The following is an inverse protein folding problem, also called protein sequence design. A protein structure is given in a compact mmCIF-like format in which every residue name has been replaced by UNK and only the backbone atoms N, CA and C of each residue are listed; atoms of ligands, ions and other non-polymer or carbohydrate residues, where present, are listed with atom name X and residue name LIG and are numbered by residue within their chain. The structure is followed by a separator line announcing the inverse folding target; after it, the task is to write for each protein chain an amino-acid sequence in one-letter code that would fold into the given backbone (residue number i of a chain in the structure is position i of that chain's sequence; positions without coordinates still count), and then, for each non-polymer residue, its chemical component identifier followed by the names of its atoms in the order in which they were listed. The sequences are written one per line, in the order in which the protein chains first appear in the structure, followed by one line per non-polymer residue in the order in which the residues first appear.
data_IF_959692281324
#
_entry.id   IF_959692281324
#
_cell.length_a   1.000
_cell.length_b   1.000
_cell.length_c   1.000
_cell.angle_alpha   90.00
_cell.angle_beta   90.00
_cell.angle_gamma   90.00
#
_symmetry.space_group_name_H-M   'P 1'
#
loop_
_entity.id
_entity.type
_entity.pdbx_description
1 polymer ?
#
# COMPACT_ATOMS: atom_id res chain seq x y z
N UNK A 1 -63.21 44.36 36.53
CA UNK A 1 -62.84 43.25 35.16
C UNK A 1 -61.58 43.29 34.58
N UNK A 2 -60.57 42.82 34.54
CA UNK A 2 -59.25 43.21 33.89
C UNK A 2 -59.39 41.90 32.61
N UNK A 3 -58.54 41.64 32.27
CA UNK A 3 -58.58 40.89 30.93
C UNK A 3 -57.17 40.37 30.92
N UNK A 4 -56.97 38.88 31.30
CA UNK A 4 -55.51 38.54 31.08
C UNK A 4 -54.96 38.31 30.25
N UNK A 5 -53.71 38.78 29.94
CA UNK A 5 -52.81 38.51 28.67
C UNK A 5 -51.57 37.61 29.19
N UNK A 6 -51.96 36.75 27.57
CA UNK A 6 -51.09 35.56 27.72
C UNK A 6 -49.89 35.78 27.05
N UNK A 7 -48.81 35.34 27.62
CA UNK A 7 -47.69 35.74 27.18
C UNK A 7 -47.18 34.08 26.54
N UNK A 8 -47.17 34.54 25.37
CA UNK A 8 -46.29 33.33 24.09
C UNK A 8 -45.29 33.39 24.59
N UNK A 9 -44.27 32.25 24.80
CA UNK A 9 -42.82 32.44 25.47
C UNK A 9 -43.00 31.31 23.75
N UNK A 10 -41.87 32.25 22.51
CA UNK A 10 -41.35 31.75 21.55
C UNK A 10 -40.11 30.79 21.92
N UNK A 11 -40.39 29.22 21.83
CA UNK A 11 -39.63 28.62 21.65
C UNK A 11 -38.68 28.48 20.49
N UNK A 12 -36.92 29.15 20.51
CA UNK A 12 -36.13 29.49 19.70
C UNK A 12 -35.78 28.01 19.22
N UNK A 13 -36.01 27.03 18.47
CA UNK A 13 -35.01 25.96 17.72
C UNK A 13 -33.92 26.57 17.60
N UNK A 14 -32.90 25.69 17.87
CA UNK A 14 -31.25 25.85 17.46
C UNK A 14 -31.12 25.59 16.11
N UNK A 15 -30.49 26.53 15.67
CA UNK A 15 -29.71 26.51 14.31
C UNK A 15 -29.19 24.89 14.15
N UNK A 16 -29.66 24.65 12.52
CA UNK A 16 -28.59 23.51 12.09
C UNK A 16 -27.32 23.58 12.08
N UNK A 17 -26.21 23.26 13.26
CA UNK A 17 -24.95 22.88 12.94
C UNK A 17 -24.64 22.73 11.97
N UNK A 18 -23.83 23.71 11.21
CA UNK A 18 -23.06 23.69 10.11
C UNK A 18 -22.22 21.95 9.84
N UNK A 19 -22.35 21.29 8.76
CA UNK A 19 -21.51 20.38 8.74
C UNK A 19 -20.00 20.47 9.12
N UNK A 20 -19.06 20.21 9.70
CA UNK A 20 -18.11 20.02 10.47
C UNK A 20 -17.12 19.78 8.96
N UNK A 21 -16.60 20.70 8.61
CA UNK A 21 -15.58 20.51 7.69
C UNK A 21 -14.72 19.35 7.74
N UNK A 22 -14.54 18.46 7.56
CA UNK A 22 -13.94 17.30 7.46
C UNK A 22 -12.47 17.65 7.13
N UNK A 23 -11.33 17.99 8.00
CA UNK A 23 -9.95 18.06 7.85
C UNK A 23 -9.77 17.48 6.52
N UNK A 24 -9.38 18.15 5.19
CA UNK A 24 -9.20 17.35 3.82
C UNK A 24 -7.60 17.99 4.05
N UNK A 25 -6.73 17.12 3.63
CA UNK A 25 -5.53 16.95 3.19
C UNK A 25 -4.78 18.42 1.82
N UNK A 26 -4.24 19.21 1.72
CA UNK A 26 -3.69 20.11 0.71
C UNK A 26 -3.61 18.54 -0.47
N UNK A 27 -4.05 20.10 -1.50
CA UNK A 27 -3.73 18.98 -2.86
C UNK A 27 -2.89 18.81 -3.50
N UNK A 28 -1.59 19.00 -3.17
CA UNK A 28 0.01 18.66 -3.22
C UNK A 28 0.58 17.27 -2.76
N UNK A 29 -0.32 17.24 -1.52
CA UNK A 29 0.07 15.89 -1.26
C UNK A 29 -0.13 14.47 -1.68
N UNK A 30 1.21 13.55 -1.99
CA UNK A 30 1.56 12.43 -2.65
C UNK A 30 0.67 11.49 -1.64
N UNK A 31 0.04 10.14 -2.22
CA UNK A 31 -0.42 8.65 -1.45
C UNK A 31 0.21 7.54 -2.85
N UNK A 32 0.53 6.86 -1.76
CA UNK A 32 0.81 5.42 -1.88
C UNK A 32 0.78 4.28 -1.57
N UNK A 33 0.60 3.69 -2.71
CA UNK A 33 0.07 2.43 -2.72
C UNK A 33 1.45 1.33 -1.97
N UNK A 34 1.12 0.58 -1.17
CA UNK A 34 2.21 -0.14 0.05
C UNK A 34 2.56 -1.35 -0.92
N UNK A 35 3.32 -2.10 -0.96
CA UNK A 35 3.42 -3.25 -1.53
C UNK A 35 3.46 -4.25 -0.32
N UNK A 36 2.34 -5.01 -0.77
CA UNK A 36 1.63 -6.37 0.31
C UNK A 36 1.41 -8.02 -0.20
N UNK A 37 2.80 -8.72 0.27
CA UNK A 37 2.71 -10.34 -0.12
C UNK A 37 1.97 -10.75 -0.04
N UNK A 38 1.55 -11.39 -0.89
CA UNK A 38 0.29 -12.53 -1.18
C UNK A 38 -0.79 -11.93 -0.69
N UNK A 39 -1.18 -10.32 -0.77
CA UNK A 39 -2.41 -9.62 -0.69
C UNK A 39 -2.76 -8.66 -1.87
N UNK A 40 -1.82 -7.61 -2.32
CA UNK A 40 -1.46 -6.74 -2.66
C UNK A 40 -0.86 -7.00 -4.32
N UNK A 41 -1.62 -8.48 -5.05
CA UNK A 41 -0.84 -8.34 -6.38
C UNK A 41 -1.82 -7.34 -7.24
N UNK A 42 -0.72 -7.58 -9.03
CA UNK A 42 -1.25 -6.45 -10.28
C UNK A 42 -2.47 -6.80 -10.01
N UNK A 43 -3.47 -7.73 -9.66
CA UNK A 43 -5.06 -7.90 -9.87
C UNK A 43 -5.61 -6.97 -9.16
N UNK A 44 -4.98 -6.85 -8.12
CA UNK A 44 -6.17 -5.90 -6.65
C UNK A 44 -5.54 -4.03 -7.20
N UNK A 45 -3.85 -4.17 -7.40
CA UNK A 45 -3.28 -3.08 -7.49
C UNK A 45 -4.34 -2.05 -8.74
N UNK A 46 -4.76 -2.93 -10.20
CA UNK A 46 -5.70 -2.48 -11.08
C UNK A 46 -6.61 -1.94 -10.37
N UNK A 47 -7.74 -2.73 -9.60
CA UNK A 47 -8.71 -2.36 -9.09
C UNK A 47 -9.00 -1.22 -8.23
N UNK A 48 -7.69 -0.98 -7.71
CA UNK A 48 -7.74 0.05 -6.09
C UNK A 48 -7.17 0.99 -7.09
N UNK A 49 -6.47 1.46 -8.44
CA UNK A 49 -5.88 2.81 -8.99
C UNK A 49 -7.19 2.82 -9.80
N UNK A 50 -8.26 2.40 -10.09
CA UNK A 50 -8.90 2.64 -10.73
C UNK A 50 -10.29 3.29 -9.91
N UNK A 51 -10.32 2.81 -8.42
CA UNK A 51 -10.82 3.59 -7.67
C UNK A 51 -10.20 5.14 -7.59
N UNK A 52 -9.25 5.34 -7.80
CA UNK A 52 -8.63 6.66 -7.52
C UNK A 52 -8.12 7.45 -6.61
N UNK A 53 -7.19 8.38 -6.36
CA UNK A 53 -6.67 9.00 -4.97
C UNK A 53 -4.90 8.19 -5.25
N UNK A 54 -4.66 7.44 -6.11
CA UNK A 54 -2.71 7.00 -6.07
C UNK A 54 -2.37 7.71 -6.73
N UNK A 55 -1.22 8.14 -6.34
CA UNK A 55 -0.06 9.27 -7.25
C UNK A 55 1.16 8.01 -7.71
N UNK A 56 1.08 6.77 -6.97
CA UNK A 56 2.37 5.75 -7.02
C UNK A 56 1.70 4.35 -6.58
N UNK A 57 2.46 2.74 -7.13
CA UNK A 57 2.23 1.71 -6.57
C UNK A 57 3.97 1.49 -6.27
N UNK A 58 3.72 0.73 -5.30
CA UNK A 58 5.13 -0.37 -5.02
C UNK A 58 4.34 -1.84 -5.36
N UNK A 59 4.87 -2.50 -6.01
CA UNK A 59 4.54 -3.77 -6.86
C UNK A 59 5.10 -4.84 -5.37
N UNK A 60 4.44 -5.84 -5.10
CA UNK A 60 5.02 -7.12 -4.30
C UNK A 60 6.38 -7.40 -4.70
N UNK A 61 7.44 -7.76 -3.47
CA UNK A 61 8.54 -7.62 -4.43
C UNK A 61 9.30 -8.92 -5.01
N UNK A 62 10.13 -9.11 -5.89
CA UNK A 62 10.49 -9.96 -6.28
C UNK A 62 11.82 -10.08 -5.79
N UNK A 63 11.57 -11.95 -5.44
CA UNK A 63 12.66 -12.24 -4.96
C UNK A 63 14.34 -12.74 -5.23
N UNK A 64 15.09 -11.61 -5.38
CA UNK A 64 16.67 -12.21 -5.59
C UNK A 64 17.86 -12.59 -4.84
N UNK A 65 17.86 -13.88 -5.18
CA UNK A 65 18.74 -14.92 -4.23
C UNK A 65 20.53 -15.21 -4.84
N UNK A 66 20.28 -15.93 -5.73
CA UNK A 66 22.02 -16.65 -6.34
C UNK A 66 22.26 -16.16 -7.36
N UNK A 67 20.88 -16.01 -8.67
CA UNK A 67 20.83 -15.90 -9.71
C UNK A 67 20.82 -14.62 -10.42
N UNK A 68 20.81 -14.17 -11.40
CA UNK A 68 20.43 -13.40 -12.67
C UNK A 68 18.88 -13.91 -13.14
N UNK A 69 17.69 -13.31 -13.01
CA UNK A 69 16.45 -13.23 -13.06
C UNK A 69 16.57 -13.51 -14.41
N UNK A 70 15.17 -14.04 -15.14
CA UNK A 70 15.26 -13.76 -16.78
C UNK A 70 14.04 -12.66 -16.66
N UNK A 71 13.62 -11.89 -18.04
CA UNK A 71 12.72 -10.98 -17.76
C UNK A 71 11.38 -11.02 -17.56
N UNK A 72 11.14 -12.33 -17.89
CA UNK A 72 9.59 -13.20 -17.93
C UNK A 72 9.35 -13.06 -16.49
N UNK A 73 10.42 -13.17 -14.58
CA UNK A 73 9.89 -13.01 -13.63
C UNK A 73 9.73 -12.12 -13.32
N UNK A 74 10.41 -10.53 -13.41
CA UNK A 74 9.69 -9.65 -13.22
C UNK A 74 7.99 -9.16 -13.99
N UNK A 75 7.85 -9.41 -14.94
CA UNK A 75 6.68 -9.17 -15.86
C UNK A 75 5.81 -10.03 -15.48
N UNK A 76 6.22 -11.17 -14.73
CA UNK A 76 5.32 -11.95 -14.07
C UNK A 76 4.69 -11.59 -12.58
N UNK A 77 5.41 -10.85 -12.45
CA UNK A 77 4.99 -10.26 -10.70
C UNK A 77 4.64 -8.41 -11.00
N UNK A 78 5.31 -7.97 -11.61
CA UNK A 78 4.68 -6.65 -12.20
C UNK A 78 4.35 -6.65 -13.43
N UNK A 79 3.77 -7.12 -14.19
CA UNK A 79 2.89 -7.13 -15.85
C UNK A 79 2.67 -5.68 -16.37
N UNK A 80 2.52 -4.52 -15.23
CA UNK A 80 2.72 -3.29 -15.61
C UNK A 80 4.26 -2.79 -16.89
N UNK A 81 5.49 -3.59 -16.02
CA UNK A 81 6.23 -3.11 -17.33
C UNK A 81 6.61 -2.91 -18.89
N UNK A 82 5.05 -4.05 -19.19
CA UNK A 82 4.84 -4.40 -20.54
C UNK A 82 3.86 -3.15 -21.00
N UNK A 83 3.82 -2.41 -20.04
CA UNK A 83 2.47 -1.26 -20.74
C UNK A 83 3.26 0.02 -19.91
N UNK A 84 4.36 0.43 -20.13
CA UNK A 84 4.92 1.52 -19.60
C UNK A 84 5.15 1.29 -17.76
N UNK A 85 5.07 0.65 -17.44
CA UNK A 85 5.01 0.58 -15.86
C UNK A 85 3.66 1.18 -15.39
N UNK A 86 2.98 1.36 -16.02
CA UNK A 86 1.46 2.22 -15.16
C UNK A 86 0.73 0.85 -15.31
N UNK A 87 -0.60 1.20 -14.07
CA UNK A 87 -1.26 0.23 -14.17
C UNK A 87 -2.61 0.90 -14.99
N UNK A 88 -3.60 0.10 -15.95
CA UNK A 88 -4.71 0.30 -16.50
C UNK A 88 -5.08 1.92 -16.39
N UNK A 89 -4.84 2.16 -14.78
CA UNK A 89 -5.35 3.80 -14.38
C UNK A 89 -4.43 4.98 -14.93
N UNK A 90 -3.37 4.54 -15.41
CA UNK A 90 -2.01 5.12 -15.41
C UNK A 90 -0.96 5.54 -14.27
N UNK A 91 -1.73 5.18 -13.54
CA UNK A 91 -0.63 4.67 -11.75
C UNK A 91 0.64 4.32 -12.60
N UNK A 92 1.56 4.89 -11.89
CA UNK A 92 3.07 4.54 -12.28
C UNK A 92 3.51 3.35 -10.98
N UNK A 93 3.78 2.25 -11.26
CA UNK A 93 4.43 1.20 -10.67
C UNK A 93 5.95 1.15 -10.67
N UNK A 94 5.98 1.27 -9.23
CA UNK A 94 7.71 0.80 -9.21
C UNK A 94 7.84 -0.50 -8.56
N UNK A 95 8.82 -1.38 -9.45
CA UNK A 95 9.10 -3.19 -9.00
C UNK A 95 10.05 -3.28 -7.97
N UNK A 96 9.87 -3.92 -6.69
CA UNK A 96 10.34 -4.24 -5.74
C UNK A 96 11.35 -4.87 -5.87
N UNK A 97 12.41 -4.75 -5.61
CA UNK A 97 13.40 -5.99 -5.20
C UNK A 97 13.54 -6.47 -3.50
N UNK A 98 13.74 -7.60 -3.29
CA UNK A 98 14.45 -8.56 -2.41
C UNK A 98 15.30 -9.33 -2.42
N UNK A 99 16.38 -8.92 -1.69
CA UNK A 99 17.42 -10.00 -1.41
C UNK A 99 18.34 -9.15 -0.34
N UNK A 100 20.08 -9.91 -0.13
CA UNK A 100 20.49 -9.58 0.56
C UNK A 100 22.32 -9.37 0.03
N UNK A 101 22.58 -10.00 -1.10
CA UNK A 101 23.99 -9.71 -1.78
C UNK A 101 23.53 -8.64 -2.60
N UNK A 102 24.54 -7.57 -2.50
CA UNK A 102 24.73 -6.51 -3.32
C UNK A 102 24.83 -6.57 -4.24
N UNK A 103 25.88 -7.59 -5.36
CA UNK A 103 26.08 -7.61 -6.39
C UNK A 103 25.09 -8.31 -7.58
N UNK A 104 24.48 -9.80 -6.71
CA UNK A 104 23.70 -10.07 -7.44
C UNK A 104 21.69 -8.98 -7.87
N UNK A 105 21.95 -8.35 -6.49
CA UNK A 105 20.97 -7.64 -6.69
C UNK A 105 21.18 -6.54 -7.48
N UNK A 106 22.49 -5.76 -7.91
CA UNK A 106 22.81 -5.03 -8.94
C UNK A 106 22.30 -5.50 -10.46
N UNK A 107 22.72 -7.15 -10.45
CA UNK A 107 23.05 -7.91 -11.74
C UNK A 107 21.32 -7.11 -12.37
N UNK A 108 20.49 -7.79 -11.40
CA UNK A 108 19.06 -8.27 -11.36
C UNK A 108 18.42 -6.57 -11.25
N UNK A 109 18.64 -6.10 -10.89
CA UNK A 109 18.22 -4.38 -11.05
C UNK A 109 18.22 -3.37 -12.54
N UNK A 110 19.87 -4.07 -12.86
CA UNK A 110 20.18 -3.69 -14.08
C UNK A 110 19.80 -4.32 -15.10
N UNK A 111 18.98 -5.30 -15.18
CA UNK A 111 18.28 -6.25 -16.11
C UNK A 111 16.63 -5.81 -16.33
N UNK A 112 16.32 -5.51 -14.85
CA UNK A 112 14.97 -4.79 -14.27
C UNK A 112 14.68 -3.65 -15.05
N UNK A 113 15.94 -2.63 -15.39
CA UNK A 113 16.14 -1.39 -15.79
C UNK A 113 15.76 -1.17 -17.11
N UNK A 114 16.46 -2.48 -18.18
CA UNK A 114 16.08 -2.58 -19.44
C UNK A 114 14.84 -2.74 -19.65
N UNK A 115 13.66 -3.22 -18.95
CA UNK A 115 12.49 -2.88 -18.85
C UNK A 115 11.48 -1.99 -18.45
N UNK A 116 12.40 -0.55 -18.32
CA UNK A 116 12.02 0.91 -18.11
C UNK A 116 11.15 1.18 -16.72
N UNK A 117 11.15 0.65 -15.32
CA UNK A 117 10.37 0.97 -14.53
C UNK A 117 9.85 2.07 -14.63
N UNK A 118 8.96 2.10 -13.50
CA UNK A 118 8.38 3.45 -13.47
C UNK A 118 9.88 4.23 -11.52
N UNK A 119 10.03 3.19 -11.85
CA UNK A 119 11.46 3.00 -10.34
C UNK A 119 11.55 1.66 -9.50
N UNK A 120 12.60 1.83 -9.52
CA UNK A 120 13.10 0.32 -8.82
C UNK A 120 13.05 0.46 -7.37
N UNK A 121 12.42 -0.20 -6.11
CA UNK A 121 12.13 -0.04 -5.02
C UNK A 121 13.17 -1.12 -4.37
N UNK A 122 13.15 -0.79 -2.67
CA UNK A 122 14.86 -1.88 -2.33
C UNK A 122 13.88 -2.20 -0.92
N UNK A 123 13.60 -4.05 -0.54
CA UNK A 123 12.47 -4.32 0.58
C UNK A 123 14.05 -4.55 1.52
N UNK A 124 13.48 -3.17 2.83
CA UNK A 124 13.97 -3.50 4.04
C UNK A 124 13.02 -3.79 5.23
N UNK A 125 12.45 -4.28 5.19
CA UNK A 125 11.06 -4.43 6.04
C UNK A 125 9.96 -5.44 6.65
N UNK A 126 9.91 -6.44 5.54
CA UNK A 126 9.56 -7.81 5.17
C UNK A 126 9.95 -8.42 6.38
N UNK A 127 8.81 -9.10 6.93
CA UNK A 127 8.95 -9.53 8.37
C UNK A 127 8.78 -11.06 8.30
N UNK A 128 8.42 -11.52 6.69
CA UNK A 128 8.24 -13.37 6.66
C UNK A 128 9.19 -14.22 7.31
N UNK A 129 9.33 -14.77 8.42
CA UNK A 129 10.11 -16.10 8.85
C UNK A 129 10.73 -16.09 7.75
N UNK A 130 10.20 -16.98 6.45
CA UNK A 130 10.84 -17.60 4.95
C UNK A 130 12.24 -16.73 4.54
N UNK A 131 11.80 -15.25 4.68
CA UNK A 131 12.71 -14.70 3.86
C UNK A 131 13.77 -14.12 4.68
N UNK A 132 13.39 -14.00 6.11
CA UNK A 132 14.31 -13.70 7.66
C UNK A 132 15.57 -14.65 7.57
N UNK A 133 15.05 -15.82 7.34
CA UNK A 133 15.72 -16.84 7.65
C UNK A 133 16.82 -16.85 6.39
N UNK A 134 16.71 -16.39 5.20
CA UNK A 134 17.69 -16.19 3.89
C UNK A 134 18.40 -14.65 3.99
N UNK A 135 18.25 -14.17 5.47
CA UNK A 135 18.81 -12.66 5.41
C UNK A 135 18.60 -11.59 4.60
N UNK A 136 16.95 -11.77 4.20
CA UNK A 136 16.11 -11.13 3.66
C UNK A 136 15.18 -9.96 4.33
N UNK A 137 15.43 -9.03 3.66
CA UNK A 137 14.11 -8.18 4.37
C UNK A 137 14.66 -7.54 5.62
N UNK A 138 13.31 -7.39 6.70
CA UNK A 138 13.46 -6.73 8.20
C UNK A 138 15.03 -7.11 8.99
N UNK A 139 15.42 -8.15 8.46
CA UNK A 139 16.81 -8.26 9.44
C UNK A 139 18.15 -7.67 9.04
N UNK A 140 18.07 -7.61 7.94
CA UNK A 140 18.95 -6.30 7.54
C UNK A 140 18.87 -5.16 8.19
N UNK A 141 18.12 -4.52 8.81
CA UNK A 141 18.59 -3.81 9.27
C UNK A 141 19.29 -3.86 10.63
N UNK A 142 19.68 -5.15 10.81
CA UNK A 142 20.83 -5.32 12.48
C UNK A 142 21.98 -5.04 11.15
N UNK A 143 22.36 -4.39 10.27
CA UNK A 143 23.46 -4.35 9.28
C UNK A 143 23.74 -3.40 8.34
N UNK A 144 23.89 -1.65 9.16
CA UNK A 144 23.51 -1.15 8.23
C UNK A 144 24.91 -0.53 6.98
N UNK A 145 25.69 -1.24 7.20
CA UNK A 145 26.91 -1.18 6.21
C UNK A 145 26.46 -1.94 4.84
N UNK A 146 25.81 -3.36 5.46
CA UNK A 146 25.56 -4.18 4.37
C UNK A 146 24.29 -3.42 3.65
N UNK A 147 23.38 -3.14 4.34
CA UNK A 147 21.98 -2.02 3.60
C UNK A 147 22.69 -1.04 2.84
N UNK A 148 23.60 -0.27 3.34
CA UNK A 148 24.74 0.47 2.36
C UNK A 148 24.94 0.08 1.54
N UNK A 149 25.69 -1.05 1.04
CA UNK A 149 26.16 -1.50 0.04
C UNK A 149 25.34 -2.01 -1.56
N UNK A 150 24.17 -2.75 -0.59
CA UNK A 150 23.17 -3.02 -1.65
C UNK A 150 22.57 -1.77 -2.20
N UNK A 151 22.12 -0.80 -1.80
CA UNK A 151 21.66 0.32 -2.20
C UNK A 151 22.40 0.79 -2.72
N UNK A 152 24.14 1.16 -2.69
CA UNK A 152 24.88 1.37 -3.15
C UNK A 152 24.93 1.12 -4.76
N UNK A 153 25.20 -0.25 -4.81
CA UNK A 153 25.33 -1.58 -5.95
C UNK A 153 24.09 -1.39 -6.82
N UNK A 154 23.15 -1.24 -6.20
CA UNK A 154 21.81 -0.84 -6.99
C UNK A 154 21.97 0.54 -7.89
N UNK A 155 22.40 1.66 -6.64
CA UNK A 155 22.09 2.65 -7.54
C UNK A 155 23.34 2.94 -8.54
N UNK A 156 24.56 1.89 -8.52
CA UNK A 156 25.29 2.73 -9.61
C UNK A 156 24.67 1.64 -10.93
N UNK A 157 24.21 0.22 -10.78
CA UNK A 157 24.09 -0.41 -11.70
C UNK A 157 22.72 0.07 -12.46
N UNK A 158 21.91 1.08 -12.17
CA UNK A 158 20.68 1.80 -12.34
C UNK A 158 20.91 2.59 -13.09
N UNK A 159 20.52 2.81 -14.41
CA UNK A 159 20.58 4.45 -15.68
C UNK A 159 19.97 5.50 -14.56
N UNK A 160 20.68 6.41 -14.32
CA UNK A 160 20.33 7.80 -13.30
C UNK A 160 18.87 8.39 -13.45
N UNK A 161 18.36 8.12 -14.90
CA UNK A 161 16.63 8.61 -14.81
C UNK A 161 15.90 7.66 -14.13
N UNK A 162 15.96 6.61 -13.81
CA UNK A 162 15.28 5.66 -13.32
C UNK A 162 15.79 5.73 -11.42
N UNK A 163 14.21 6.55 -10.98
CA UNK A 163 14.56 6.22 -9.21
C UNK A 163 15.01 4.90 -8.75
N UNK A 164 15.82 5.09 -7.69
CA UNK A 164 15.61 4.10 -6.65
C UNK A 164 15.54 4.40 -5.46
N UNK A 165 13.94 3.57 -4.59
CA UNK A 165 14.04 3.82 -3.59
C UNK A 165 14.04 2.79 -2.73
N UNK A 166 13.62 3.05 -1.48
CA UNK A 166 14.09 2.13 -0.17
C UNK A 166 13.30 1.81 0.72
N UNK A 167 12.72 0.70 1.14
CA UNK A 167 11.23 0.89 2.30
C UNK A 167 11.48 0.01 3.13
N UNK A 168 11.84 0.51 4.31
CA UNK A 168 12.04 -0.09 5.94
C UNK A 168 11.28 0.12 6.49
N UNK A 169 11.16 -0.57 7.79
CA UNK A 169 10.79 -0.43 9.10
C UNK A 169 11.60 0.32 10.11
N UNK A 170 11.37 0.79 11.17
CA UNK A 170 12.37 1.33 12.29
C UNK A 170 13.37 0.51 12.94
N UNK A 171 13.18 -1.09 12.77
CA UNK A 171 14.49 -1.46 12.81
C UNK A 171 14.00 -3.31 12.87
N UNK A 172 14.49 -3.97 13.51
CA UNK A 172 14.63 -5.78 13.56
C UNK A 172 14.02 -5.99 14.62
N UNK A 173 14.20 -5.67 15.59
CA UNK A 173 14.21 -5.90 17.14
C UNK A 173 13.63 -4.88 17.79
N UNK A 174 15.00 -4.48 17.64
CA UNK A 174 14.34 -2.47 18.47
C UNK A 174 14.92 -1.57 17.47
N UNK A 175 14.47 -0.36 17.57
CA UNK A 175 14.74 0.73 16.65
C UNK A 175 16.28 1.48 16.96
N UNK A 176 17.36 1.19 17.19
CA UNK A 176 18.15 1.43 18.09
C UNK A 176 18.99 2.07 16.57
N UNK A 177 19.31 0.85 15.82
CA UNK A 177 19.77 1.08 14.42
C UNK A 177 19.57 1.86 13.17
N UNK A 178 18.20 2.47 14.08
CA UNK A 178 17.31 2.56 12.86
C UNK A 178 17.91 4.31 12.10
N UNK A 179 18.57 5.28 12.80
CA UNK A 179 19.55 6.61 11.86
C UNK A 179 20.42 6.01 11.37
N UNK A 180 21.07 5.08 11.45
CA UNK A 180 21.95 4.49 11.16
C UNK A 180 21.60 3.64 9.64
N UNK A 181 20.58 3.32 9.72
CA UNK A 181 20.36 2.98 8.50
C UNK A 181 19.57 3.91 7.32
N UNK A 182 18.59 4.55 8.06
CA UNK A 182 18.33 5.54 7.50
C UNK A 182 19.90 6.63 6.78
N UNK A 183 20.55 6.79 7.45
CA UNK A 183 21.80 7.39 7.04
C UNK A 183 22.17 6.31 6.07
N UNK A 184 22.58 5.52 6.11
CA UNK A 184 23.15 4.06 5.34
C UNK A 184 22.41 4.48 3.72
N UNK A 185 21.20 4.18 3.54
CA UNK A 185 20.30 4.31 2.84
C UNK A 185 20.16 5.52 1.73
N UNK A 186 20.35 6.83 2.36
CA UNK A 186 20.64 8.21 1.79
C UNK A 186 22.15 8.33 1.30
N UNK A 187 23.06 8.23 1.96
CA UNK A 187 24.62 8.02 1.41
C UNK A 187 24.94 7.33 0.65
N UNK A 188 24.00 6.28 0.11
CA UNK A 188 23.96 5.29 -0.76
C UNK A 188 23.31 5.69 -2.04
N UNK A 189 22.64 6.75 -2.20
CA UNK A 189 22.04 7.46 -2.98
C UNK A 189 20.65 7.18 -3.53
N UNK A 190 19.77 6.36 -2.58
CA UNK A 190 18.61 6.79 -2.96
C UNK A 190 17.97 7.88 -3.10
N UNK A 191 16.77 7.44 -4.05
CA UNK A 191 16.18 9.18 -4.22
C UNK A 191 14.95 9.09 -3.28
N UNK A 192 14.49 8.11 -2.72
CA UNK A 192 13.54 8.30 -1.53
C UNK A 192 13.53 7.00 -0.58
N UNK A 193 12.78 7.37 0.64
CA UNK A 193 12.92 6.66 1.78
C UNK A 193 11.59 6.62 2.59
N UNK A 194 10.99 5.47 2.33
CA UNK A 194 9.82 4.94 2.95
C UNK A 194 10.17 4.55 4.27
N UNK A 195 9.27 4.52 5.23
CA UNK A 195 9.16 4.21 6.51
C UNK A 195 7.89 3.41 7.01
N UNK A 196 8.18 2.31 7.49
CA UNK A 196 6.89 1.54 8.07
C UNK A 196 7.23 1.85 9.98
N UNK A 197 6.64 2.60 10.73
CA UNK A 197 6.41 3.29 11.19
C UNK A 197 6.53 2.18 12.67
N UNK A 198 7.15 1.06 12.37
CA UNK A 198 6.79 -0.39 13.47
C UNK A 198 8.62 -0.86 13.08
N UNK A 199 8.80 -1.72 14.71
CA UNK A 199 9.91 -2.36 14.01
C UNK A 199 9.45 -3.80 13.73
N UNK A 200 10.03 -4.70 13.36
CA UNK A 200 9.60 -6.12 12.85
C UNK A 200 9.08 -6.71 14.03
N UNK A 201 9.31 -6.58 15.12
CA UNK A 201 9.08 -7.56 16.62
C UNK A 201 8.19 -7.41 16.53
N UNK A 202 7.35 -5.59 16.37
CA UNK A 202 6.18 -5.27 16.87
C UNK A 202 5.36 -5.07 15.70
N UNK A 203 5.41 -6.05 14.30
CA UNK A 203 4.73 -6.65 13.60
C UNK A 203 3.38 -5.73 13.35
N UNK A 204 2.40 -5.90 13.20
CA UNK A 204 1.50 -5.34 12.95
C UNK A 204 0.26 -4.92 14.10
N UNK A 205 0.63 -5.12 15.23
CA UNK A 205 0.09 -4.48 16.45
C UNK A 205 0.41 -3.33 16.47
N UNK A 206 -1.24 -2.53 16.76
CA UNK A 206 -0.98 -0.73 17.62
C UNK A 206 -0.25 -0.68 18.91
N UNK A 207 0.44 0.16 18.58
CA UNK A 207 0.42 1.58 17.89
C UNK A 207 1.83 1.72 16.78
N UNK A 208 1.40 2.55 15.94
CA UNK A 208 2.38 3.06 15.09
C UNK A 208 2.86 4.10 15.70
N UNK A 209 4.79 4.08 15.79
CA UNK A 209 5.50 5.14 16.21
C UNK A 209 5.78 6.33 14.68
N UNK A 210 4.96 7.20 14.68
CA UNK A 210 4.93 8.29 13.44
C UNK A 210 6.24 9.28 13.90
N UNK A 211 6.17 9.75 15.18
CA UNK A 211 7.09 10.38 16.06
C UNK A 211 8.75 9.88 15.72
N UNK A 212 8.83 8.66 15.43
CA UNK A 212 10.29 8.19 14.97
C UNK A 212 10.67 8.32 13.67
N UNK A 213 9.50 8.74 12.31
CA UNK A 213 9.51 8.80 11.15
C UNK A 213 10.04 10.25 11.00
N UNK A 214 9.61 11.26 12.46
CA UNK A 214 10.31 12.67 12.00
C UNK A 214 11.39 12.64 12.95
N UNK A 215 11.97 11.91 13.58
CA UNK A 215 13.47 11.76 14.08
C UNK A 215 14.49 11.34 12.22
N UNK A 216 14.03 10.42 11.17
CA UNK A 216 14.25 10.24 10.71
C UNK A 216 14.64 11.42 9.53
N UNK A 217 13.46 11.13 9.16
CA UNK A 217 13.22 12.94 8.33
C UNK A 217 14.06 13.95 8.85
N UNK A 218 14.64 14.31 9.72
CA UNK A 218 15.53 15.20 10.37
C UNK A 218 16.76 15.14 10.32
N UNK A 219 17.16 13.77 10.45
CA UNK A 219 18.52 13.37 10.11
C UNK A 219 18.96 12.78 8.80
N UNK A 220 18.05 13.12 7.45
CA UNK A 220 18.54 12.61 5.99
C UNK A 220 18.15 13.74 5.56
N UNK A 221 18.81 13.86 4.53
CA UNK A 221 18.39 14.91 3.42
C UNK A 221 17.58 14.75 2.32
N UNK A 222 17.36 12.76 2.16
CA UNK A 222 16.48 12.49 1.01
C UNK A 222 14.98 12.45 1.74
N UNK A 223 13.74 12.62 0.69
CA UNK A 223 12.29 12.93 0.66
C UNK A 223 11.57 11.35 1.55
N UNK A 224 11.13 11.64 2.80
CA UNK A 224 11.03 10.27 3.92
C UNK A 224 9.42 10.20 3.39
N UNK A 225 8.82 8.99 2.93
CA UNK A 225 7.38 9.02 3.03
C UNK A 225 7.08 8.02 4.66
N UNK A 226 5.66 8.81 4.86
CA UNK A 226 5.76 7.93 6.30
C UNK A 226 4.42 7.04 6.05
N UNK A 227 4.60 5.71 6.51
CA UNK A 227 3.67 4.52 6.55
C UNK A 227 3.36 3.85 7.94
N UNK A 228 2.24 3.01 7.71
CA UNK A 228 1.70 2.43 9.00
C UNK A 228 0.45 2.74 9.97
N UNK A 229 -0.45 1.83 9.88
CA UNK A 229 -1.46 2.08 10.69
C UNK A 229 -2.53 3.24 10.08
N UNK A 230 -2.63 3.67 9.24
CA UNK A 230 -3.94 4.58 8.43
C UNK A 230 -4.88 3.93 8.17
N UNK A 231 -5.91 3.84 8.70
CA UNK A 231 -7.19 3.36 8.74
C UNK A 231 -8.27 4.05 7.75
N UNK A 232 -8.01 5.29 8.28
CA UNK A 232 -9.45 6.42 8.43
C UNK A 232 -8.61 8.17 7.70
N UNK A 233 -9.43 8.68 7.77
CA UNK A 233 -8.88 10.18 6.97
C UNK A 233 -7.95 10.79 8.51
N UNK A 234 -8.91 10.38 9.50
CA UNK A 234 -7.89 11.51 10.71
C UNK A 234 -6.77 10.76 11.52
N UNK A 235 -6.99 9.13 10.91
CA UNK A 235 -5.36 8.51 10.96
C UNK A 235 -4.30 9.15 10.05
N UNK A 236 -4.59 9.68 9.15
CA UNK A 236 -3.49 10.18 8.12
C UNK A 236 -2.80 11.65 8.27
N UNK A 237 -4.50 12.29 8.96
CA UNK A 237 -4.03 13.79 9.62
C UNK A 237 -3.13 13.53 11.12
N UNK A 238 -3.03 12.51 11.53
CA UNK A 238 -2.25 12.35 13.27
C UNK A 238 -0.82 11.74 12.04
N UNK A 239 -0.75 10.86 11.66
CA UNK A 239 0.31 10.17 10.78
C UNK A 239 1.31 11.30 10.34
N UNK A 240 0.89 12.42 9.20
CA UNK A 240 1.09 13.56 8.85
C UNK A 240 1.47 14.38 9.72
N UNK A 241 1.04 14.55 10.92
CA UNK A 241 1.31 15.74 11.87
C UNK A 241 2.11 15.57 12.56
N UNK A 242 2.86 14.19 13.28
CA UNK A 242 3.19 13.88 13.79
C UNK A 242 4.45 13.22 13.24
N UNK A 243 4.72 12.97 12.26
CA UNK A 243 5.45 12.55 10.87
C UNK A 243 6.19 14.05 10.37
N UNK A 244 6.08 14.64 9.99
CA UNK A 244 6.24 15.43 9.68
C UNK A 244 6.56 15.87 8.16
N UNK A 245 6.04 14.41 7.56
CA UNK A 245 6.10 14.23 5.98
C UNK A 245 4.71 14.63 5.33
N UNK A 246 5.56 14.99 3.93
CA UNK A 246 3.86 15.24 3.11
C UNK A 246 3.64 13.89 2.29
N UNK A 247 4.15 13.24 2.38
CA UNK A 247 4.03 11.59 1.75
C UNK A 247 3.41 10.68 2.34
N UNK A 248 2.12 10.01 2.10
CA UNK A 248 1.94 9.08 2.75
C UNK A 248 1.95 7.54 2.07
N UNK A 249 2.20 6.44 2.66
CA UNK A 249 1.94 5.20 2.39
C UNK A 249 0.63 4.15 2.60
N UNK A 250 -0.32 4.15 1.84
CA UNK A 250 -1.45 3.07 2.30
C UNK A 250 -0.84 1.73 2.20
N UNK A 251 -1.39 1.08 2.78
CA UNK A 251 -1.45 -0.43 3.13
C UNK A 251 -2.52 -1.19 3.22
N UNK A 252 -3.01 -1.71 4.88
CA UNK A 252 -4.26 -2.69 4.51
C UNK A 252 -5.35 -1.48 4.72
N UNK A 253 -5.21 -0.47 5.21
CA UNK A 253 -6.31 0.92 5.25
C UNK A 253 -7.07 0.83 4.03
N UNK A 254 -6.15 0.82 2.59
CA UNK A 254 -6.52 1.16 1.43
C UNK A 254 -7.47 -0.24 0.79
N UNK A 255 -6.89 -1.40 0.88
CA UNK A 255 -7.81 -2.79 0.83
C UNK A 255 -8.98 -2.49 1.62
N UNK A 256 -9.06 -2.83 2.81
CA UNK A 256 -10.53 -2.03 3.67
C UNK A 256 -11.26 -1.06 3.07
N UNK A 257 -11.03 0.25 2.90
CA UNK A 257 -11.23 1.19 2.60
C UNK A 257 -10.82 1.74 0.86
N UNK A 258 -11.09 0.90 -0.08
CA UNK A 258 -10.48 1.43 -1.58
C UNK A 258 -10.37 2.66 -2.15
N UNK A 259 -11.75 3.27 -1.49
CA UNK A 259 -12.16 4.97 -1.44
C UNK A 259 -10.77 5.71 -0.37
N UNK A 260 -9.92 5.03 0.61
CA UNK A 260 -9.27 5.73 1.24
C UNK A 260 -8.37 7.36 0.77
N UNK A 261 -7.71 6.89 -0.40
CA UNK A 261 -7.40 8.15 -1.01
C UNK A 261 -8.10 9.22 -1.45
N UNK A 262 -9.14 8.89 -1.82
CA UNK A 262 -9.86 10.21 -2.16
C UNK A 262 -10.15 10.98 -0.83
N UNK A 263 -10.95 9.91 0.10
CA UNK A 263 -11.48 10.66 1.29
C UNK A 263 -10.51 11.12 1.73
N UNK A 264 -8.96 11.27 1.71
CA UNK A 264 -7.95 11.86 2.35
C UNK A 264 -7.58 13.09 1.56
N UNK A 265 -8.16 13.25 0.51
CA UNK A 265 -7.91 14.21 -0.65
C UNK A 265 -9.42 14.93 -0.42
N UNK A 266 -10.03 14.66 0.27
CA UNK A 266 -12.03 15.42 0.48
C UNK A 266 -12.58 15.36 -0.72
N UNK A 267 -12.53 14.22 -1.69
CA UNK A 267 -12.81 13.86 -2.27
C UNK A 267 -14.00 12.84 -2.67
N UNK A 268 -15.01 12.83 -3.52
CA UNK A 268 -15.89 11.55 -3.71
C UNK A 268 -16.20 10.83 -2.94
N UNK A 269 -16.29 10.22 -2.44
CA UNK A 269 -16.51 8.70 -2.56
C UNK A 269 -17.40 7.75 -2.55
N UNK A 270 -17.15 6.78 -3.71
CA UNK A 270 -17.74 5.80 -4.31
C UNK A 270 -18.59 5.23 -3.12
N UNK A 271 -20.23 4.50 -3.34
CA UNK A 271 -21.05 3.78 -2.28
C UNK A 271 -20.31 2.33 -2.86
N UNK A 272 -21.03 1.79 -1.84
CA UNK A 272 -20.66 0.37 -2.01
C UNK A 272 -20.92 -0.15 -3.18
N UNK A 273 -22.19 -0.07 -3.80
CA UNK A 273 -23.02 -0.43 -5.28
C UNK A 273 -22.17 0.24 -6.14
N UNK A 274 -21.52 0.95 -6.21
CA UNK A 274 -20.54 1.79 -7.04
C UNK A 274 -19.18 0.59 -7.27
N UNK A 275 -18.52 0.14 -5.81
CA UNK A 275 -17.81 -0.74 -5.93
C UNK A 275 -17.96 -2.10 -7.00
N UNK A 276 -19.68 -2.55 -6.63
CA UNK A 276 -19.67 -4.02 -7.24
C UNK A 276 -18.79 -4.13 -8.09
N UNK A 277 -18.46 -3.16 -9.22
CA UNK A 277 -18.86 -4.05 -10.67
C UNK A 277 -16.36 -3.87 -10.69
N UNK A 278 -16.02 -3.23 -9.58
CA UNK A 278 -14.98 -3.87 -9.54
C UNK A 278 -14.36 -4.60 -8.64
N UNK A 279 -15.39 -4.93 -8.05
CA UNK A 279 -15.03 -6.30 -7.29
C UNK A 279 -15.45 -7.51 -8.10
N UNK A 280 -16.07 -7.34 -9.05
CA UNK A 280 -16.54 -8.38 -10.18
C UNK A 280 -15.31 -8.26 -11.59
N UNK A 281 -14.91 -7.01 -11.52
CA UNK A 281 -13.59 -7.16 -11.99
C UNK A 281 -12.23 -7.76 -11.74
N UNK A 282 -12.44 -7.56 -10.46
CA UNK A 282 -11.14 -8.07 -9.63
C UNK A 282 -11.65 -9.86 -9.68
N UNK A 283 -11.91 -10.01 -9.39
CA UNK A 283 -12.63 -11.41 -9.49
C UNK A 283 -12.70 -12.32 -11.28
N UNK A 284 -12.40 -11.36 -12.03
CA UNK A 284 -12.69 -12.00 -13.51
C UNK A 284 -11.19 -12.03 -14.04
N UNK A 285 -10.41 -10.84 -13.25
CA UNK A 285 -8.85 -10.72 -13.51
C UNK A 285 -8.01 -12.15 -12.71
N UNK A 286 -8.44 -12.18 -11.84
CA UNK A 286 -7.69 -13.64 -10.78
C UNK A 286 -8.24 -14.84 -11.68
N UNK A 287 -9.36 -15.05 -12.61
CA UNK A 287 -9.43 -16.24 -13.35
C UNK A 287 -8.49 -16.20 -14.27
N UNK A 288 -7.81 -15.76 -14.44
CA UNK A 288 -6.99 -15.35 -15.90
C UNK A 288 -5.44 -16.14 -15.42
N UNK A 289 -4.62 -15.77 -13.76
CA UNK A 289 -3.86 -16.01 -13.30
C UNK A 289 -3.69 -17.09 -12.16
N UNK A 290 -5.14 -16.79 -11.45
CA UNK A 290 -4.72 -17.59 -10.43
C UNK A 290 -5.76 -19.07 -10.30
N UNK A 291 -4.94 -20.08 -10.03
CA UNK A 291 -5.41 -21.51 -9.96
C UNK A 291 -6.95 -21.57 -9.22
N UNK A 292 -7.81 -22.29 -10.54
CA UNK A 292 -9.33 -22.59 -9.46
C UNK A 292 -9.18 -22.51 -8.03
N UNK A 293 -8.44 -23.46 -7.60
CA UNK A 293 -8.72 -23.87 -6.12
C UNK A 293 -8.34 -22.49 -5.25
N UNK A 294 -7.87 -21.46 -5.49
CA UNK A 294 -7.52 -20.61 -4.81
C UNK A 294 -7.82 -19.59 -5.32
N UNK A 295 -8.95 -19.06 -6.28
CA UNK A 295 -9.80 -18.03 -6.56
C UNK A 295 -10.41 -17.30 -5.39
N UNK A 296 -11.59 -18.30 -5.09
CA UNK A 296 -11.88 -18.03 -3.97
C UNK A 296 -11.34 -17.30 -2.82
N UNK A 297 -10.36 -17.92 -2.51
CA UNK A 297 -9.28 -17.58 -1.32
C UNK A 297 -9.06 -16.18 -1.75
N UNK A 298 -9.20 -15.70 -3.01
CA UNK A 298 -8.09 -14.38 -3.24
C UNK A 298 -9.12 -13.46 -2.64
N UNK A 299 -10.74 -13.64 -3.39
CA UNK A 299 -11.77 -12.53 -3.06
C UNK A 299 -11.82 -12.98 -1.65
N UNK A 300 -12.23 -13.52 -0.90
CA UNK A 300 -13.02 -13.99 0.37
C UNK A 300 -11.24 -13.01 1.34
N UNK A 301 -10.07 -13.35 1.01
CA UNK A 301 -9.02 -12.01 1.48
C UNK A 301 -9.62 -10.75 1.58
N UNK A 302 -9.83 -10.09 0.18
CA UNK A 302 -10.09 -8.76 0.45
C UNK A 302 -11.13 -8.63 0.81
N UNK A 303 -12.41 -9.31 0.76
CA UNK A 303 -13.80 -9.27 1.36
C UNK A 303 -13.44 -8.87 2.80
N UNK A 304 -12.73 -10.04 3.64
CA UNK A 304 -12.78 -9.92 4.88
C UNK A 304 -11.54 -8.70 5.34
N UNK A 305 -11.17 -8.08 4.52
CA UNK A 305 -10.80 -6.67 4.64
C UNK A 305 -11.92 -5.79 5.14
N UNK A 306 -12.28 -5.57 3.73
CA UNK A 306 -13.33 -4.69 3.25
C UNK A 306 -14.78 -4.30 4.18
N UNK A 307 -14.79 -5.84 4.61
CA UNK A 307 -15.97 -5.92 6.11
C UNK A 307 -15.84 -5.12 7.22
N UNK A 308 -14.15 -4.25 7.76
CA UNK A 308 -13.82 -3.41 8.76
C UNK A 308 -14.99 -2.11 8.32
N UNK A 309 -15.05 -1.72 7.05
CA UNK A 309 -15.60 -0.20 6.62
C UNK A 309 -16.99 -0.37 5.71
N UNK A 310 -16.88 -1.69 5.16
CA UNK A 310 -18.70 -1.59 4.64
C UNK A 310 -19.43 -2.99 5.30
N UNK A 311 -20.20 -2.88 6.00
CA UNK A 311 -21.59 -4.01 6.44
C UNK A 311 -21.40 -4.76 5.25
N UNK A 312 -21.78 -4.24 4.48
CA UNK A 312 -22.65 -4.62 3.01
C UNK A 312 -21.14 -6.32 2.03
N UNK A 313 -19.97 -5.69 2.91
CA UNK A 313 -18.84 -7.00 2.28
C UNK A 313 -18.99 -7.74 3.55
N UNK A 314 -19.50 -7.65 4.84
CA UNK A 314 -19.44 -8.55 5.78
C UNK A 314 -20.73 -9.68 5.54
N UNK A 315 -21.78 -9.44 5.08
CA UNK A 315 -23.12 -10.05 3.90
C UNK A 315 -22.13 -11.18 3.09
N UNK A 316 -21.70 -10.12 1.97
CA UNK A 316 -21.27 -10.84 0.98
C UNK A 316 -19.83 -11.91 1.13
N UNK A 317 -19.27 -11.61 2.23
CA UNK A 317 -17.94 -12.40 2.63
C UNK A 317 -19.22 -14.21 3.33
N UNK A 318 -19.83 -13.59 4.20
CA UNK A 318 -21.08 -14.64 4.92
C UNK A 318 -21.19 -15.68 4.32
N UNK A 319 -21.55 -14.93 2.54
CA UNK A 319 -22.66 -15.85 1.78
C UNK A 319 -21.21 -17.03 1.07
N UNK A 320 -20.06 -16.45 1.23
CA UNK A 320 -19.02 -17.13 0.30
C UNK A 320 -17.64 -18.01 1.28
N UNK A 321 -18.09 -17.96 2.72
CA UNK A 321 -17.08 -18.15 3.28
C UNK A 321 -16.31 -19.81 3.24
N UNK A 322 -17.49 -20.23 2.96
CA UNK A 322 -17.75 -21.81 3.43
C UNK A 322 -17.64 -22.70 1.68
N UNK A 323 -17.41 -21.88 0.85
CA UNK A 323 -17.22 -22.49 -0.78
C UNK A 323 -16.10 -22.18 -1.16
N UNK A 324 -15.33 -23.06 -1.56
CA UNK A 324 -14.14 -22.97 -2.61
C UNK A 324 -14.19 -22.53 -4.34
N UNK A 325 -15.93 -23.97 -4.51
CA UNK A 325 -16.32 -23.95 -5.67
C UNK A 325 -16.23 -22.33 -6.45
N UNK A 326 -15.47 -22.02 -7.58
CA UNK A 326 -15.51 -21.14 -8.35
C UNK A 326 -17.12 -20.63 -9.15
N UNK A 327 -17.42 -21.12 -9.18
CA UNK A 327 -18.70 -21.24 -10.29
C UNK A 327 -19.80 -20.87 -8.75
N UNK A 328 -19.55 -21.21 -7.91
CA UNK A 328 -20.58 -21.21 -6.66
C UNK A 328 -20.49 -19.71 -6.35
N UNK A 329 -19.28 -19.58 -6.11
CA UNK A 329 -18.48 -17.57 -6.04
C UNK A 329 -19.48 -17.05 -6.98
N UNK A 330 -18.63 -17.12 -7.91
CA UNK A 330 -19.89 -16.33 -9.07
C UNK A 330 -21.37 -16.24 -9.16
N UNK A 331 -22.11 -17.05 -8.63
CA UNK A 331 -23.26 -17.01 -9.05
C UNK A 331 -24.30 -16.54 -7.47
N UNK A 332 -23.01 -16.64 -6.62
CA UNK A 332 -23.56 -16.17 -4.96
C UNK A 332 -23.39 -14.87 -4.72
N UNK A 333 -22.46 -14.18 -5.60
CA UNK A 333 -22.23 -12.95 -5.53
C UNK A 333 -22.96 -12.05 -6.41
N UNK A 334 -22.56 -12.57 -8.15
CA UNK A 334 -22.44 -11.46 -9.15
C UNK A 334 -23.73 -12.31 -10.29
N UNK A 335 -24.22 -12.95 -9.71
CA UNK A 335 -25.52 -14.09 -10.73
C UNK A 335 -24.86 -14.98 -11.31
N UNK A 336 -25.82 -15.44 -12.13
CA UNK A 336 -25.44 -16.03 -13.17
C UNK A 336 -24.31 -16.05 -14.18
N UNK A 337 -23.29 -16.44 -14.74
CA UNK A 337 -22.65 -15.95 -15.96
C UNK A 337 -23.93 -15.84 -17.12
N UNK A 338 -23.50 -14.57 -18.04
CA UNK A 338 -24.53 -14.47 -19.24
C UNK A 338 -24.39 -15.84 -19.94
N UNK A 339 -25.47 -16.22 -20.42
CA UNK A 339 -25.32 -17.45 -21.51
C UNK A 339 -24.43 -16.90 -22.57
N UNK A 340 -23.35 -17.54 -22.56
CA UNK A 340 -22.85 -17.27 -24.35
C UNK A 340 -23.63 -18.10 -25.06
N UNK A 341 -23.86 -17.06 -26.11
CA UNK A 341 -24.81 -17.87 -27.75
C UNK A 341 -23.42 -18.62 -28.27
#
# INVERSE_FOLDING_TARGET
MMPLRSSLSMHILPSPRSPLLTPSLPSHQRIYLAPMEGLLDHSLRDVITRVGGIDVCVSEFIRVTDQLLPKRVFTRVVPELLNGSCTAAGVPVRAQLLGSDPHCLADNAARLAELQPAGIDLNFGCPAPTVNRHRGGAVLLDEPDLVHAIVAAVRRAVPAQIPVSAKMRLGNRDDLLMLANAHAIASAGASELVVHARTKLHGYRPPAYWDQIARIRQAVQLPVVANGEVWTVDDAVQCLAQSGCDTLMLGRGIVADPALALAIRGLLTPSWQALLPLIEHFWQRIASHVSPRHRAGRLKQWLNLMRRRFPQAQVAFDLVRTTNEPGMVQTLLFGAPPLHP
#
